data_IF_390712678509
#
_entry.id   IF_390712678509
#
_cell.length_a   1.000
_cell.length_b   1.000
_cell.length_c   1.000
_cell.angle_alpha   90.00
_cell.angle_beta   90.00
_cell.angle_gamma   90.00
#
_symmetry.space_group_name_H-M   'P 1'
#
loop_
_entity.id
_entity.type
_entity.pdbx_description
1 polymer ?
#
# COMPACT_ATOMS: atom_id res chain seq x y z
N UNK A 1 15.79 33.39 50.41
CA UNK A 1 14.54 33.96 49.99
C UNK A 1 13.28 33.27 49.72
N UNK A 2 12.61 32.98 50.48
CA UNK A 2 11.57 32.20 51.19
C UNK A 2 10.22 32.12 50.52
N UNK A 3 9.73 31.39 49.36
CA UNK A 3 9.00 31.41 48.49
C UNK A 3 6.97 32.32 49.15
N UNK A 4 6.97 33.61 49.43
CA UNK A 4 6.24 34.05 50.19
C UNK A 4 4.78 34.51 48.91
N UNK A 5 4.78 33.78 47.55
CA UNK A 5 4.34 33.51 46.65
C UNK A 5 2.93 32.50 46.52
N UNK A 6 3.32 31.62 47.42
CA UNK A 6 2.33 30.43 47.81
C UNK A 6 1.41 30.83 48.58
N UNK A 7 1.17 31.79 49.65
CA UNK A 7 0.29 32.38 50.74
C UNK A 7 -1.10 33.30 49.94
N UNK A 8 -0.83 33.35 48.94
CA UNK A 8 -1.89 34.45 48.29
C UNK A 8 -2.83 33.29 47.53
N UNK A 9 -4.03 33.62 48.34
CA UNK A 9 -5.20 32.71 47.88
C UNK A 9 -5.52 32.85 46.44
N UNK A 10 -5.63 33.96 45.70
CA UNK A 10 -5.69 33.93 44.35
C UNK A 10 -5.04 32.89 43.23
N UNK A 11 -3.76 33.11 43.64
CA UNK A 11 -2.56 32.74 43.23
C UNK A 11 -2.57 30.88 43.38
N UNK A 12 -2.60 30.48 44.64
CA UNK A 12 -3.38 29.14 44.35
C UNK A 12 -4.54 28.44 43.80
N UNK A 13 -5.47 29.05 43.87
CA UNK A 13 -7.15 29.29 43.52
C UNK A 13 -6.67 29.23 41.70
N UNK A 14 -6.06 29.56 41.27
CA UNK A 14 -5.50 30.13 40.05
C UNK A 14 -5.16 28.95 39.49
N UNK A 15 -3.90 28.31 40.24
CA UNK A 15 -2.97 26.85 39.78
C UNK A 15 -3.88 25.65 39.52
N UNK A 16 -5.14 25.69 40.68
CA UNK A 16 -6.11 24.15 41.00
C UNK A 16 -6.47 24.72 39.53
N UNK A 17 -7.55 25.46 39.28
CA UNK A 17 -8.02 25.54 38.12
C UNK A 17 -7.60 25.66 37.22
N UNK A 18 -6.20 26.19 36.70
CA UNK A 18 -5.35 25.43 35.37
C UNK A 18 -4.79 24.19 35.53
N UNK A 19 -4.95 23.76 36.90
CA UNK A 19 -4.76 21.82 36.73
C UNK A 19 -5.85 21.11 36.38
N UNK A 20 -7.19 21.65 36.94
CA UNK A 20 -7.89 21.20 36.50
C UNK A 20 -8.58 20.87 35.13
N UNK A 21 -8.26 22.40 34.90
CA UNK A 21 -8.59 22.73 33.14
C UNK A 21 -7.62 21.82 32.17
N UNK A 22 -6.36 21.83 32.93
CA UNK A 22 -5.25 20.46 32.00
C UNK A 22 -5.96 19.59 31.92
N UNK A 23 -5.93 18.89 33.54
CA UNK A 23 -6.36 17.17 33.44
C UNK A 23 -7.63 16.83 32.99
N UNK A 24 -8.48 17.68 32.97
CA UNK A 24 -10.04 17.81 32.19
C UNK A 24 -10.08 17.94 30.61
N UNK A 25 -9.30 18.30 29.79
CA UNK A 25 -9.12 18.89 28.63
C UNK A 25 -8.38 17.21 27.95
N UNK A 26 -6.99 17.19 28.69
CA UNK A 26 -6.88 16.20 28.27
C UNK A 26 -7.06 14.82 28.19
N UNK A 27 -7.71 14.43 29.49
CA UNK A 27 -9.07 13.09 29.48
C UNK A 27 -9.80 13.13 28.46
N UNK A 28 -10.49 14.39 28.34
CA UNK A 28 -11.22 14.74 27.08
C UNK A 28 -11.12 14.41 26.20
N UNK A 29 -10.03 15.08 25.81
CA UNK A 29 -9.27 14.51 24.48
C UNK A 29 -8.72 13.30 23.64
N UNK A 30 -8.21 12.62 24.80
CA UNK A 30 -8.12 11.03 25.04
C UNK A 30 -9.36 10.19 24.35
N UNK A 31 -10.34 10.89 25.37
CA UNK A 31 -11.44 10.06 25.65
C UNK A 31 -12.05 9.79 23.97
N UNK A 32 -12.11 11.14 23.57
CA UNK A 32 -12.98 11.70 22.07
C UNK A 32 -11.84 10.40 21.24
N UNK A 33 -10.90 10.66 20.88
CA UNK A 33 -9.88 10.53 20.42
C UNK A 33 -9.90 8.34 20.23
N UNK A 34 -9.94 8.09 21.37
CA UNK A 34 -10.25 6.29 21.66
C UNK A 34 -11.59 6.18 20.74
N UNK A 35 -12.51 7.45 21.29
CA UNK A 35 -13.90 6.47 20.49
C UNK A 35 -13.74 6.54 19.19
N UNK A 36 -13.56 8.05 18.56
CA UNK A 36 -13.42 8.16 17.44
C UNK A 36 -12.49 7.02 16.29
N UNK A 37 -11.64 6.67 17.02
CA UNK A 37 -10.20 5.43 16.19
C UNK A 37 -11.09 4.23 16.34
N UNK A 38 -11.69 3.76 17.52
CA UNK A 38 -12.36 3.10 17.28
C UNK A 38 -13.69 2.56 16.68
N UNK A 39 -14.51 3.57 16.37
CA UNK A 39 -15.57 3.77 15.43
C UNK A 39 -15.16 3.77 14.22
N UNK A 40 -14.23 4.66 13.52
CA UNK A 40 -13.20 4.51 12.40
C UNK A 40 -12.80 2.39 12.40
N UNK A 41 -12.39 2.02 13.09
CA UNK A 41 -11.72 1.03 12.61
C UNK A 41 -13.16 -0.34 12.30
N UNK A 42 -13.89 -0.03 13.58
CA UNK A 42 -15.18 -0.81 13.25
C UNK A 42 -16.13 -0.65 12.14
N UNK A 43 -16.47 0.71 11.28
CA UNK A 43 -16.66 0.68 10.58
C UNK A 43 -15.80 0.49 8.88
N UNK A 44 -14.04 0.72 8.63
CA UNK A 44 -13.14 -0.09 7.92
C UNK A 44 -13.79 -1.63 7.80
N UNK A 45 -14.13 -1.95 9.16
CA UNK A 45 -13.91 -4.04 9.25
C UNK A 45 -15.79 -4.24 8.73
N UNK A 46 -16.58 -3.26 9.35
CA UNK A 46 -18.46 -3.63 8.60
C UNK A 46 -18.23 -3.39 6.75
N UNK A 47 -17.50 -2.83 6.32
CA UNK A 47 -16.88 -2.38 4.87
C UNK A 47 -16.54 -3.55 4.40
N UNK A 48 -15.74 -4.52 5.10
CA UNK A 48 -14.34 -5.26 4.63
C UNK A 48 -13.66 -4.42 3.42
N UNK A 49 -13.18 -3.34 3.76
CA UNK A 49 -12.51 -2.38 3.01
C UNK A 49 -10.88 -2.17 4.03
N UNK A 50 -9.79 -3.13 3.43
CA UNK A 50 -8.55 -2.71 3.69
C UNK A 50 -7.25 -1.99 3.16
N UNK A 51 -8.09 -0.40 2.83
CA UNK A 51 -7.27 0.26 2.34
C UNK A 51 -6.58 1.59 3.15
N UNK A 52 -6.08 0.68 4.51
CA UNK A 52 -4.92 1.27 5.11
C UNK A 52 -4.03 -0.10 4.79
N UNK A 53 -3.97 -0.73 4.18
CA UNK A 53 -2.64 -1.55 4.25
C UNK A 53 -2.43 -1.71 2.75
N UNK A 54 -1.09 -1.69 2.68
CA UNK A 54 -0.46 -2.07 1.12
C UNK A 54 -0.02 -3.92 0.56
N UNK A 55 -0.14 -4.69 0.12
CA UNK A 55 0.21 -5.81 0.10
C UNK A 55 0.75 -5.92 -1.67
N UNK A 56 2.21 -5.82 -1.42
CA UNK A 56 3.54 -6.16 -2.60
C UNK A 56 3.05 -8.06 -2.73
N UNK A 57 2.97 -8.39 -4.00
CA UNK A 57 2.94 -9.66 -4.56
C UNK A 57 3.58 -9.34 -5.85
N UNK A 58 4.23 -10.46 -6.32
CA UNK A 58 4.81 -11.27 -6.59
C UNK A 58 4.11 -12.26 -7.85
N UNK A 59 3.92 -11.68 -9.13
CA UNK A 59 2.77 -12.47 -10.08
C UNK A 59 3.51 -13.33 -11.10
N UNK A 60 3.40 -15.16 -10.77
CA UNK A 60 4.26 -15.60 -11.99
C UNK A 60 3.51 -16.27 -12.51
N UNK A 61 3.66 -16.29 -13.89
CA UNK A 61 3.50 -17.12 -15.02
C UNK A 61 4.41 -17.77 -15.72
N UNK A 62 4.24 -19.12 -15.13
CA UNK A 62 4.85 -20.61 -15.30
C UNK A 62 4.30 -21.70 -15.71
N UNK A 63 4.55 -22.37 -17.09
CA UNK A 63 4.18 -23.69 -17.47
C UNK A 63 2.65 -23.26 -17.18
N UNK A 64 2.03 -22.42 -17.68
CA UNK A 64 0.03 -22.44 -17.95
C UNK A 64 -0.13 -22.02 -16.65
N UNK A 65 0.70 -21.96 -15.41
CA UNK A 65 -0.19 -21.49 -14.29
C UNK A 65 0.48 -20.54 -13.44
N UNK A 66 -0.79 -19.42 -13.43
CA UNK A 66 -0.32 -18.20 -12.52
C UNK A 66 -0.11 -18.57 -10.78
N UNK A 67 1.34 -18.77 -10.36
CA UNK A 67 1.69 -18.40 -8.85
C UNK A 67 1.30 -16.79 -8.00
N UNK A 68 0.72 -17.11 -7.32
CA UNK A 68 0.56 -15.38 -6.75
C UNK A 68 1.33 -15.39 -5.21
N UNK A 69 2.47 -15.25 -4.84
CA UNK A 69 3.40 -15.08 -3.69
C UNK A 69 3.25 -13.59 -3.18
N UNK A 70 2.91 -13.37 -1.57
CA UNK A 70 3.14 -12.33 -0.79
C UNK A 70 4.89 -11.74 -0.98
N UNK A 71 4.99 -10.83 -1.19
CA UNK A 71 6.35 -10.49 -0.97
C UNK A 71 6.66 -10.23 0.66
N UNK A 72 6.02 -8.83 1.05
CA UNK A 72 5.15 -8.13 2.42
C UNK A 72 3.98 -7.90 2.17
N UNK A 73 3.57 -7.41 3.22
CA UNK A 73 2.42 -6.72 4.12
C UNK A 73 2.87 -5.60 4.96
N UNK A 74 2.41 -4.26 4.25
CA UNK A 74 2.69 -3.33 5.46
C UNK A 74 1.31 -2.05 5.26
N UNK A 75 1.53 -1.66 6.44
CA UNK A 75 0.88 -0.41 6.71
C UNK A 75 1.10 0.76 5.40
N UNK A 76 -0.37 1.62 5.01
CA UNK A 76 0.40 2.90 3.68
C UNK A 76 1.30 3.36 4.03
N UNK A 77 1.10 4.13 5.47
CA UNK A 77 2.12 4.61 6.62
C UNK A 77 3.87 4.20 6.66
N UNK A 78 3.82 3.01 6.45
CA UNK A 78 5.28 2.51 6.61
C UNK A 78 5.57 2.81 5.18
N UNK A 79 5.18 2.06 3.93
CA UNK A 79 5.38 2.24 2.61
C UNK A 79 5.29 3.57 1.96
N UNK A 80 4.41 4.84 2.38
CA UNK A 80 4.27 6.19 1.91
C UNK A 80 4.58 6.79 2.85
N UNK A 81 5.85 7.17 2.94
CA UNK A 81 6.71 8.06 4.32
C UNK A 81 5.80 9.72 4.63
N UNK A 82 4.87 10.34 3.18
CA UNK A 82 4.00 11.18 3.23
C UNK A 82 2.80 11.00 3.31
N UNK A 83 1.98 11.58 4.27
CA UNK A 83 0.74 12.03 4.22
C UNK A 83 -0.13 12.26 3.00
N UNK A 84 0.52 12.81 2.30
CA UNK A 84 -0.46 13.00 1.12
C UNK A 84 -0.10 12.53 -0.04
N UNK A 85 1.10 10.98 -0.21
CA UNK A 85 1.40 10.38 -0.62
C UNK A 85 -0.19 8.74 -0.28
N UNK A 86 -0.33 9.00 1.47
CA UNK A 86 -1.27 8.39 1.67
C UNK A 86 -2.18 8.35 1.23
N UNK A 87 -3.06 9.32 1.10
CA UNK A 87 -4.10 9.89 0.63
C UNK A 87 -4.48 10.38 -0.40
N UNK A 88 -3.27 10.33 -1.42
CA UNK A 88 -3.49 9.98 -2.94
C UNK A 88 -3.85 8.79 -3.23
N UNK A 89 -3.38 7.68 -2.78
CA UNK A 89 -3.44 6.05 -2.76
C UNK A 89 -5.05 5.74 -2.35
N UNK A 90 -5.76 6.00 -0.93
CA UNK A 90 -6.36 6.33 -0.90
C UNK A 90 -7.51 6.35 -1.60
N UNK A 91 -7.66 8.35 -2.02
CA UNK A 91 -8.55 8.90 -2.82
C UNK A 91 -8.45 7.72 -4.55
N UNK A 92 -7.33 6.93 -4.52
CA UNK A 92 -7.56 6.14 -5.70
C UNK A 92 -7.95 5.35 -5.62
N UNK A 93 -7.52 4.26 -4.72
CA UNK A 93 -7.90 2.93 -4.63
C UNK A 93 -9.70 3.71 -4.69
N UNK A 94 -10.37 4.61 -3.83
CA UNK A 94 -11.47 4.76 -4.01
C UNK A 94 -12.61 4.47 -5.26
N UNK A 95 -11.68 5.11 -5.90
CA UNK A 95 -12.21 5.38 -7.38
C UNK A 95 -12.12 4.02 -8.47
N UNK A 96 -11.30 2.77 -8.35
CA UNK A 96 -11.24 1.57 -8.59
C UNK A 96 -12.34 1.03 -9.07
N UNK A 97 -12.48 0.49 -10.18
CA UNK A 97 -13.54 -0.60 -10.03
C UNK A 97 -13.00 -2.10 -10.40
N UNK A 98 -14.32 -2.90 -10.59
CA UNK A 98 -14.18 -4.54 -10.78
C UNK A 98 -12.62 -4.48 -12.60
N UNK A 99 -14.01 -3.89 -13.65
CA UNK A 99 -12.92 -3.86 -14.90
C UNK A 99 -11.63 -2.39 -15.04
N UNK A 100 -11.54 -1.97 -13.96
CA UNK A 100 -10.46 -0.94 -13.84
C UNK A 100 -9.66 -0.85 -12.74
N UNK A 101 -9.01 -2.08 -12.04
CA UNK A 101 -8.29 -2.39 -11.00
C UNK A 101 -7.12 -1.44 -10.43
N UNK A 102 -6.49 -0.90 -11.71
CA UNK A 102 -5.45 -0.22 -11.96
C UNK A 102 -5.81 1.27 -11.13
N UNK A 103 -4.89 1.77 -9.89
CA UNK A 103 -5.03 3.15 -9.51
C UNK A 103 -5.14 4.20 -10.33
N UNK A 104 -6.21 4.70 -10.63
CA UNK A 104 -6.09 6.07 -11.37
C UNK A 104 -5.32 7.55 -10.98
N UNK A 105 -3.96 7.27 -11.10
CA UNK A 105 -2.99 8.44 -10.45
C UNK A 105 -2.74 9.05 -11.46
N UNK A 106 -2.51 10.45 -11.18
CA UNK A 106 -2.62 11.78 -12.50
C UNK A 106 -0.65 11.19 -12.99
N UNK A 107 -0.67 11.57 -14.11
CA UNK A 107 0.85 11.46 -14.97
C UNK A 107 1.58 11.87 -13.77
N UNK A 108 1.39 13.38 -12.82
CA UNK A 108 2.93 14.13 -12.04
C UNK A 108 3.10 13.68 -11.27
N UNK A 109 1.93 12.82 -10.53
CA UNK A 109 2.65 11.74 -9.06
C UNK A 109 2.77 9.85 -9.42
N UNK A 110 3.13 9.85 -10.91
CA UNK A 110 3.15 8.18 -10.35
C UNK A 110 4.00 7.57 -10.72
N UNK A 111 5.51 8.45 -10.81
CA UNK A 111 6.42 8.00 -10.68
C UNK A 111 7.00 8.51 -9.13
N UNK A 112 6.45 9.40 -8.36
CA UNK A 112 6.47 9.53 -6.96
C UNK A 112 6.17 8.41 -6.37
N UNK A 113 4.83 8.35 -6.52
CA UNK A 113 4.00 7.43 -5.78
C UNK A 113 4.87 5.93 -5.76
N UNK A 114 5.12 5.27 -7.30
CA UNK A 114 5.52 3.84 -7.68
C UNK A 114 7.02 4.04 -6.79
N UNK A 115 7.79 5.00 -7.29
CA UNK A 115 9.29 4.75 -6.34
C UNK A 115 9.22 4.92 -4.76
N UNK A 116 8.54 5.01 -3.84
CA UNK A 116 8.25 4.32 -2.60
C UNK A 116 8.04 2.90 -2.76
N UNK A 117 7.21 2.83 -3.58
CA UNK A 117 7.40 0.87 -3.37
C UNK A 117 8.48 0.07 -3.84
N UNK A 118 8.84 0.98 -4.90
CA UNK A 118 9.95 0.61 -5.20
C UNK A 118 11.14 0.44 -4.16
N UNK A 119 11.18 1.20 -3.34
CA UNK A 119 12.45 1.72 -2.67
C UNK A 119 11.81 0.42 -1.91
N UNK A 120 11.15 0.16 -1.06
CA UNK A 120 10.43 -0.86 -0.27
C UNK A 120 10.41 -1.86 -0.63
N UNK A 121 10.47 -2.64 -2.17
CA UNK A 121 11.03 -3.28 -2.75
C UNK A 121 12.37 -4.06 -2.97
N UNK A 122 12.94 -2.92 -2.84
CA UNK A 122 14.31 -3.01 -3.36
C UNK A 122 15.37 -3.42 -2.09
N UNK A 123 14.82 -3.10 -0.62
CA UNK A 123 15.28 -2.95 0.09
C UNK A 123 15.13 -4.90 1.03
N UNK A 124 14.45 -5.77 0.18
CA UNK A 124 14.49 -7.22 0.00
C UNK A 124 14.96 -7.99 -0.53
N UNK A 125 15.85 -6.92 -1.51
CA UNK A 125 16.05 -7.77 -2.65
C UNK A 125 17.81 -7.48 -2.70
N UNK A 126 18.24 -6.61 -1.62
CA UNK A 126 19.55 -6.08 -1.31
C UNK A 126 20.74 -7.14 -2.04
N UNK A 127 20.30 -8.55 -1.45
CA UNK A 127 21.84 -9.13 -1.29
C UNK A 127 21.73 -9.93 -2.92
N UNK A 128 20.44 -9.83 -3.62
CA UNK A 128 21.23 -10.50 -4.87
C UNK A 128 21.56 -9.22 -5.54
N UNK A 129 21.78 -7.68 -5.49
CA UNK A 129 22.27 -7.26 -5.88
C UNK A 129 24.03 -7.23 -5.77
N UNK A 130 24.22 -7.27 -4.03
CA UNK A 130 25.54 -7.21 -3.47
C UNK A 130 26.27 -8.49 -4.08
N UNK A 131 25.62 -9.54 -4.38
CA UNK A 131 26.42 -10.91 -4.70
C UNK A 131 26.76 -10.30 -6.33
N UNK A 132 25.85 -9.63 -6.94
CA UNK A 132 26.08 -9.82 -8.67
C UNK A 132 27.59 -8.25 -8.50
N UNK A 133 27.35 -7.42 -7.75
CA UNK A 133 28.32 -6.11 -7.70
C UNK A 133 29.55 -7.50 -7.07
N UNK A 134 29.56 -8.38 -6.56
CA UNK A 134 30.79 -9.06 -6.00
C UNK A 134 31.32 -9.77 -7.36
N UNK A 135 30.55 -10.04 -8.42
CA UNK A 135 31.07 -10.63 -9.72
C UNK A 135 30.60 -12.36 -9.40
N UNK A 136 29.53 -12.82 -8.38
CA UNK A 136 28.72 -13.63 -8.54
C UNK A 136 28.08 -13.85 -9.90
N UNK A 137 27.76 -14.95 -10.28
CA UNK A 137 27.16 -15.60 -11.76
C UNK A 137 26.01 -15.24 -11.58
N UNK A 138 24.98 -14.00 -11.24
CA UNK A 138 23.49 -14.27 -11.24
C UNK A 138 23.28 -13.53 -12.49
N UNK A 139 21.55 -13.91 -12.85
CA UNK A 139 20.99 -13.55 -13.56
C UNK A 139 19.78 -12.57 -13.86
N UNK A 140 20.21 -11.09 -13.94
CA UNK A 140 19.44 -9.86 -14.19
C UNK A 140 18.06 -10.26 -14.73
N UNK A 141 17.18 -10.07 -14.08
CA UNK A 141 15.16 -10.33 -14.13
C UNK A 141 14.54 -8.93 -14.31
N UNK A 142 14.38 -8.36 -15.48
CA UNK A 142 13.38 -7.17 -15.08
C UNK A 142 11.98 -7.34 -14.77
N UNK A 143 11.65 -6.90 -13.53
CA UNK A 143 9.94 -6.70 -13.05
C UNK A 143 9.30 -5.44 -13.40
N UNK A 144 8.38 -5.26 -13.40
CA UNK A 144 7.35 -4.13 -13.45
C UNK A 144 6.70 -3.97 -12.58
N UNK A 145 6.33 -3.14 -11.93
CA UNK A 145 5.40 -2.64 -10.67
C UNK A 145 4.49 -1.74 -10.56
N UNK A 146 3.06 -1.94 -9.99
CA UNK A 146 2.07 -1.19 -10.93
C UNK A 146 1.19 -0.94 -9.35
N UNK A 147 0.48 -0.17 -9.20
CA UNK A 147 -0.49 -0.30 -8.11
C UNK A 147 -1.90 -0.70 -8.31
N UNK A 148 -2.99 -1.09 -7.84
CA UNK A 148 -4.21 -1.58 -8.14
C UNK A 148 -4.94 -1.55 -7.18
N UNK A 149 -6.47 -1.75 -6.74
CA UNK A 149 -7.23 -2.12 -5.67
C UNK A 149 -7.90 -2.58 -6.38
N UNK A 150 -7.74 -4.06 -6.41
CA UNK A 150 -8.94 -5.10 -6.95
C UNK A 150 -9.65 -5.07 -5.59
N UNK A 151 -11.01 -5.86 -5.97
CA UNK A 151 -12.30 -6.26 -5.77
C UNK A 151 -11.85 -7.51 -6.01
N UNK A 152 -12.00 -8.24 -4.65
CA UNK A 152 -11.78 -10.28 -4.13
C UNK A 152 -13.22 -10.53 -3.81
N UNK A 153 -12.98 -11.83 -4.44
CA UNK A 153 -14.45 -12.73 -4.00
C UNK A 153 -15.82 -12.11 -4.26
N UNK A 154 -16.48 -12.75 -3.87
CA UNK A 154 -18.11 -12.75 -3.69
C UNK A 154 -17.96 -11.77 -1.74
N UNK A 155 -17.35 -11.29 -1.78
CA UNK A 155 -17.60 -10.62 0.04
C UNK A 155 -16.95 -8.90 -0.51
N UNK A 156 -16.45 -8.84 -2.06
CA UNK A 156 -15.98 -8.03 -2.49
C UNK A 156 -14.65 -6.79 -1.38
N UNK A 157 -13.86 -7.88 -1.26
CA UNK A 157 -12.73 -7.28 -0.37
C UNK A 157 -11.89 -6.46 -0.98
N UNK A 158 -11.81 -5.36 -0.87
CA UNK A 158 -11.23 -4.14 -1.39
C UNK A 158 -10.03 -4.10 -0.73
N UNK A 159 -8.62 -4.17 -1.29
CA UNK A 159 -7.12 -4.23 -0.99
C UNK A 159 -6.40 -3.64 -1.93
N UNK A 160 -5.78 -2.74 -1.55
CA UNK A 160 -4.42 -2.38 -2.03
C UNK A 160 -3.29 -2.99 -2.71
N UNK A 161 -2.97 -3.32 -3.36
CA UNK A 161 -2.10 -3.83 -3.63
C UNK A 161 -0.92 -3.17 -4.69
N UNK A 162 0.48 -3.62 -4.26
CA UNK A 162 1.69 -3.44 -5.69
C UNK A 162 1.79 -4.46 -6.41
N UNK A 163 1.29 -4.99 -7.85
CA UNK A 163 1.91 -6.01 -8.55
C UNK A 163 3.24 -6.26 -9.37
N UNK A 164 3.93 -7.17 -8.77
CA UNK A 164 4.96 -7.06 -9.45
C UNK A 164 4.94 -8.26 -10.39
N UNK A 165 5.43 -7.85 -11.76
CA UNK A 165 5.48 -9.45 -12.88
C UNK A 165 6.18 -8.99 -13.45
N UNK A 166 7.20 -10.28 -14.60
CA UNK A 166 8.38 -10.47 -15.26
C UNK A 166 8.05 -9.30 -16.53
N UNK A 167 8.64 -8.15 -16.63
CA UNK A 167 8.22 -7.55 -17.96
C UNK A 167 7.92 -7.79 -19.38
N UNK A 168 8.90 -9.00 -19.51
CA UNK A 168 8.54 -10.07 -20.92
C UNK A 168 7.28 -10.18 -20.59
N UNK A 169 6.87 -11.20 -19.52
CA UNK A 169 5.55 -12.03 -19.12
C UNK A 169 4.35 -10.81 -19.41
N UNK A 170 4.51 -10.15 -18.93
CA UNK A 170 3.55 -8.34 -19.33
C UNK A 170 3.24 -8.06 -20.60
N UNK A 171 4.15 -7.97 -20.76
CA UNK A 171 4.52 -7.43 -22.74
C UNK A 171 3.87 -8.21 -23.55
N UNK A 172 4.32 -9.60 -23.40
CA UNK A 172 3.55 -10.53 -24.20
C UNK A 172 3.00 -11.46 -23.38
N UNK A 173 1.48 -11.09 -22.34
CA UNK A 173 0.81 -11.64 -22.00
C UNK A 173 0.11 -12.51 -22.60
N UNK A 174 -0.29 -14.07 -22.51
CA UNK A 174 -0.50 -14.98 -22.98
C UNK A 174 -1.78 -14.75 -23.22
N UNK A 175 -2.63 -14.63 -21.98
CA UNK A 175 -4.18 -14.72 -21.75
C UNK A 175 -4.99 -13.83 -22.09
N UNK A 176 -5.12 -13.24 -23.26
CA UNK A 176 -5.73 -12.16 -23.21
C UNK A 176 -7.28 -12.41 -23.46
N UNK A 177 -7.85 -13.91 -24.06
CA UNK A 177 -8.81 -14.50 -23.88
C UNK A 177 -9.13 -15.22 -23.41
N UNK A 178 -8.25 -16.31 -22.84
CA UNK A 178 -7.83 -17.38 -22.18
C UNK A 178 -7.69 -17.35 -20.94
N UNK A 179 -7.66 -18.50 -19.81
CA UNK A 179 -7.15 -18.73 -18.42
C UNK A 179 -6.27 -19.70 -18.55
N UNK A 180 -5.55 -19.01 -17.18
CA UNK A 180 -4.30 -19.72 -17.27
C UNK A 180 -4.94 -20.80 -16.18
N UNK A 181 -3.92 -21.78 -15.78
CA UNK A 181 -4.45 -22.46 -14.47
C UNK A 181 -4.51 -21.59 -13.51
N UNK A 182 -4.82 -22.36 -12.43
CA UNK A 182 -5.08 -21.05 -11.27
C UNK A 182 -4.51 -22.33 -10.24
N UNK A 183 -4.20 -21.12 -9.25
CA UNK A 183 -3.76 -22.26 -7.61
C UNK A 183 -5.51 -22.55 -6.91
N UNK A 184 -6.20 -21.28 -7.18
CA UNK A 184 -7.24 -21.10 -6.45
C UNK A 184 -8.03 -20.32 -7.23
N UNK A 185 -9.74 -20.58 -7.46
CA UNK A 185 -10.39 -20.18 -7.97
C UNK A 185 -10.73 -18.56 -8.01
N UNK A 186 -10.53 -17.77 -7.65
CA UNK A 186 -10.62 -16.56 -6.50
C UNK A 186 -9.33 -15.98 -6.98
N UNK A 187 -8.37 -16.79 -8.02
CA UNK A 187 -6.95 -15.83 -8.57
C UNK A 187 -7.52 -15.43 -9.94
N UNK A 188 -8.97 -15.99 -10.83
CA UNK A 188 -9.16 -15.30 -11.69
C UNK A 188 -9.55 -14.05 -12.03
N UNK A 189 -10.01 -13.66 -10.52
CA UNK A 189 -9.69 -11.63 -10.49
C UNK A 189 -8.56 -11.09 -10.84
N UNK A 190 -7.17 -11.67 -10.34
CA UNK A 190 -5.92 -11.32 -10.74
C UNK A 190 -5.85 -11.52 -12.41
N UNK A 191 -6.05 -12.85 -12.79
CA UNK A 191 -5.91 -12.89 -14.36
C UNK A 191 -6.65 -11.29 -15.02
N UNK A 192 -8.19 -10.72 -14.67
CA UNK A 192 -8.59 -9.68 -15.35
C UNK A 192 -7.61 -8.37 -15.22
N UNK A 193 -7.42 -8.37 -13.41
CA UNK A 193 -6.23 -7.28 -13.36
C UNK A 193 -4.68 -7.27 -14.59
N UNK A 194 -4.35 -8.54 -14.80
CA UNK A 194 -3.14 -8.43 -15.73
C UNK A 194 -3.66 -8.35 -16.96
N UNK A 195 -4.61 -8.91 -17.27
CA UNK A 195 -4.99 -8.47 -18.71
C UNK A 195 -5.19 -6.84 -18.96
N UNK A 196 -5.86 -6.18 -17.67
CA UNK A 196 -6.23 -5.10 -18.03
C UNK A 196 -4.67 -3.85 -17.90
N UNK A 197 -3.77 -4.21 -16.92
CA UNK A 197 -2.24 -3.75 -16.93
C UNK A 197 -1.76 -4.21 -18.28
N UNK A 198 -1.87 -5.28 -18.74
CA UNK A 198 -1.18 -5.44 -20.09
C UNK A 198 -1.55 -4.71 -21.28
N UNK A 199 -2.83 -3.92 -20.99
CA UNK A 199 -3.30 -3.26 -22.27
C UNK A 199 -3.29 -1.75 -21.27
N UNK A 200 -3.13 -1.34 -20.56
CA UNK A 200 -2.53 -0.27 -20.18
C UNK A 200 -0.85 -0.14 -19.88
N UNK A 201 -0.11 -0.95 -20.29
CA UNK A 201 1.05 -1.01 -20.23
C UNK A 201 1.37 -0.18 -22.05
N UNK A 202 0.90 -0.90 -22.73
CA UNK A 202 0.80 -0.24 -24.22
C UNK A 202 0.24 1.12 -24.15
N UNK A 203 -0.35 1.73 -23.56
CA UNK A 203 -0.90 2.83 -23.65
C UNK A 203 -0.69 3.88 -22.67
N UNK A 204 -0.12 3.68 -21.65
CA UNK A 204 0.53 4.36 -20.46
C UNK A 204 1.76 3.93 -19.93
N UNK A 205 2.41 3.51 -20.29
CA UNK A 205 3.64 2.74 -19.87
C UNK A 205 4.06 3.70 -18.41
N UNK A 206 3.65 4.60 -18.06
CA UNK A 206 4.32 5.53 -16.83
C UNK A 206 3.20 5.09 -15.41
N UNK A 207 2.47 4.11 -15.94
CA UNK A 207 1.24 3.54 -14.49
C UNK A 207 2.69 2.81 -14.18
N UNK A 208 3.66 2.28 -14.87
CA UNK A 208 4.67 1.31 -14.05
C UNK A 208 6.21 1.87 -14.12
N UNK A 209 6.87 1.15 -12.95
CA UNK A 209 8.35 1.73 -12.80
C UNK A 209 9.23 -0.12 -13.02
N UNK A 210 9.98 -0.02 -13.84
CA UNK A 210 10.62 -0.95 -13.74
C UNK A 210 11.75 -1.59 -12.42
N UNK A 211 11.92 -2.83 -12.39
CA UNK A 211 12.87 -2.86 -11.05
C UNK A 211 13.53 -3.79 -11.82
N UNK A 212 15.05 -4.15 -11.46
CA UNK A 212 15.85 -5.36 -12.22
C UNK A 212 16.68 -5.84 -10.83
N UNK A 213 15.94 -7.46 -10.61
CA UNK A 213 16.45 -7.76 -9.13
C UNK A 213 17.16 -8.92 -10.25
N UNK A 214 18.23 -9.49 -9.37
CA UNK A 214 19.98 -10.63 -9.36
C UNK A 214 19.20 -11.92 -8.92
N UNK A 215 18.74 -12.80 -9.85
CA UNK A 215 18.92 -14.23 -8.82
C UNK A 215 19.62 -15.01 -9.66
#
# INVERSE_FOLDING_TARGET
MTFSFLNDPETYRRIVVSIVIFFFTTLLSFLVGRYWGWYQARQSWKKKEFLGRIIVSLNSLTDGLLKIRTIFERSLEEVFLNPIAVEKIRRASQRTTPENPILPISKEDRWYLLNFVLNAVSERFVQGLVRFDACENLRPVTYLIFLTCEVVGEDRIRKVRAMMIRKDHLVSFPYHDSMPQLEQEWHSDRVHTLRRAAQTYRTEPDHFLSLEIYV
#
